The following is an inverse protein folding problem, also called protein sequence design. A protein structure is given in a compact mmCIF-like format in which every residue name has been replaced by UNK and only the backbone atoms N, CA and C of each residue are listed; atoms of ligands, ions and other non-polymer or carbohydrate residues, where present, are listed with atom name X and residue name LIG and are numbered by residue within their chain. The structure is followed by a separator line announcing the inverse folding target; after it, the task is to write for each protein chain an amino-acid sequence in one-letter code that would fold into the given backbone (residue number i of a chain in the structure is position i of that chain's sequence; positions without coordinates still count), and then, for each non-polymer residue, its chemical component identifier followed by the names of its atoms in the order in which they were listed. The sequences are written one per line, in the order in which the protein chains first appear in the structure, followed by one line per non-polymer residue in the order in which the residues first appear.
data_IF_542386933039
#
_entry.id   IF_542386933039
#
_cell.length_a   1.000
_cell.length_b   1.000
_cell.length_c   1.000
_cell.angle_alpha   90.00
_cell.angle_beta   90.00
_cell.angle_gamma   90.00
#
_symmetry.space_group_name_H-M   'P 1'
#
loop_
_entity.id
_entity.type
_entity.pdbx_description
1 polymer ?
#
# COMPACT_ATOMS: atom_id res chain seq x y z
N UNK A 1 -6.77 11.07 -10.42
CA UNK A 1 -6.72 12.03 -10.10
C UNK A 1 -7.53 13.13 -8.88
N UNK A 2 -8.45 12.42 -8.13
CA UNK A 2 -8.72 12.82 -7.36
C UNK A 2 -7.58 13.67 -6.40
N UNK A 3 -7.24 12.86 -5.49
CA UNK A 3 -6.29 12.37 -4.96
C UNK A 3 -4.97 13.52 -4.94
N UNK A 4 -4.69 13.39 -5.72
CA UNK A 4 -3.75 14.98 -6.59
C UNK A 4 -4.49 16.01 -6.52
N UNK A 5 -5.51 16.48 -6.87
CA UNK A 5 -6.35 17.36 -7.27
C UNK A 5 -6.85 17.97 -5.50
N UNK A 6 -6.91 16.97 -4.39
CA UNK A 6 -6.78 17.47 -3.23
C UNK A 6 -5.87 17.48 -2.15
N UNK A 7 -4.47 17.22 -3.03
CA UNK A 7 -2.93 17.76 -2.78
C UNK A 7 -2.70 16.43 -1.49
N UNK A 8 -2.98 15.37 -2.18
CA UNK A 8 -1.88 13.56 -1.45
C UNK A 8 -1.11 14.31 -1.40
N UNK A 9 0.02 13.72 -0.62
CA UNK A 9 1.26 13.50 -0.68
C UNK A 9 1.94 12.09 -1.63
N UNK A 10 1.04 11.42 -1.50
CA UNK A 10 0.89 10.00 -1.84
C UNK A 10 0.43 9.46 -2.47
N UNK A 11 0.15 7.92 -2.66
CA UNK A 11 -1.63 6.95 -3.44
C UNK A 11 -1.16 6.01 -2.07
N UNK A 12 -2.08 5.01 -1.61
CA UNK A 12 -1.95 4.02 -1.37
C UNK A 12 -2.66 2.96 -2.42
N UNK A 13 -2.10 1.75 -2.61
CA UNK A 13 -2.64 1.12 -3.07
C UNK A 13 -2.66 -0.82 -2.84
N UNK A 14 -4.02 -0.88 -3.27
CA UNK A 14 -3.60 -2.86 -3.01
C UNK A 14 -3.13 -3.40 -4.11
N UNK A 15 -1.95 -4.39 -4.68
CA UNK A 15 -1.66 -5.05 -5.62
C UNK A 15 -1.75 -6.68 -4.99
N UNK A 16 -2.22 -7.14 -6.63
CA UNK A 16 -2.65 -8.53 -7.21
C UNK A 16 -1.73 -8.90 -8.16
N UNK A 17 -1.50 -10.27 -8.68
CA UNK A 17 -0.71 -11.05 -9.66
C UNK A 17 -1.78 -11.37 -10.46
N UNK A 18 -1.94 -10.96 -12.05
CA UNK A 18 -2.65 -11.74 -12.80
C UNK A 18 -2.57 -13.25 -12.99
N UNK A 19 -2.92 -13.80 -13.85
CA UNK A 19 -2.87 -15.22 -14.80
C UNK A 19 -1.05 -15.38 -15.76
N UNK A 20 -0.88 -13.99 -16.02
CA UNK A 20 0.06 -13.44 -17.14
C UNK A 20 1.01 -12.90 -16.62
N UNK A 21 0.99 -12.43 -15.20
CA UNK A 21 2.00 -12.31 -14.28
C UNK A 21 1.76 -10.49 -13.90
N UNK A 22 1.57 -9.82 -14.91
CA UNK A 22 0.90 -8.44 -14.77
C UNK A 22 0.72 -8.18 -13.45
N UNK A 23 1.32 -7.25 -12.69
CA UNK A 23 0.32 -6.58 -11.53
C UNK A 23 -0.12 -5.57 -11.74
N UNK A 24 -1.69 -5.95 -11.29
CA UNK A 24 -2.80 -4.70 -10.82
C UNK A 24 -3.11 -4.57 -9.65
N UNK A 25 -3.98 -3.18 -9.78
CA UNK A 25 -4.45 -2.23 -8.59
C UNK A 25 -5.66 -2.94 -8.18
N UNK A 26 -6.11 -3.45 -7.46
CA UNK A 26 -7.06 -4.31 -6.75
C UNK A 26 -7.32 -4.81 -5.39
N UNK A 27 -8.00 -4.65 -5.02
CA UNK A 27 -8.61 -5.05 -3.20
C UNK A 27 -8.54 -6.37 -3.12
N UNK A 28 -9.54 -6.70 -4.42
CA UNK A 28 -10.58 -7.93 -3.57
C UNK A 28 -9.67 -9.21 -4.74
N UNK A 29 -10.15 -10.01 -4.48
CA UNK A 29 -9.57 -11.65 -5.10
C UNK A 29 -10.07 -11.78 -6.77
N UNK A 30 -11.08 -10.76 -6.89
CA UNK A 30 -12.54 -10.86 -7.92
C UNK A 30 -12.52 -9.52 -8.01
N UNK A 31 -13.71 -9.86 -9.10
CA UNK A 31 -14.35 -8.34 -9.91
C UNK A 31 -16.01 -8.08 -9.12
N UNK A 32 -15.80 -8.77 -8.40
CA UNK A 32 -17.38 -9.48 -7.79
C UNK A 32 -18.47 -7.97 -7.30
N UNK A 33 -17.75 -7.72 -6.34
CA UNK A 33 -17.72 -6.26 -5.52
C UNK A 33 -17.84 -4.82 -6.74
N UNK A 34 -17.40 -5.13 -7.20
CA UNK A 34 -16.82 -3.76 -7.94
C UNK A 34 -17.56 -4.08 -9.52
N UNK A 35 -17.39 -4.64 -10.18
CA UNK A 35 -17.61 -4.97 -11.57
C UNK A 35 -18.80 -5.80 -11.54
N UNK A 36 -19.76 -6.64 -10.46
CA UNK A 36 -20.61 -7.66 -10.48
C UNK A 36 -20.10 -9.00 -11.45
N UNK A 37 -19.09 -9.01 -11.76
CA UNK A 37 -18.43 -10.05 -12.27
C UNK A 37 -17.32 -11.53 -11.75
N UNK A 38 -17.59 -12.20 -11.21
CA UNK A 38 -17.02 -13.43 -10.52
C UNK A 38 -15.28 -13.38 -10.80
N UNK A 39 -15.30 -13.12 -11.91
CA UNK A 39 -13.84 -12.98 -12.61
C UNK A 39 -12.70 -13.31 -11.43
N UNK A 40 -12.02 -13.91 -11.99
CA UNK A 40 -10.53 -13.53 -10.36
C UNK A 40 -9.45 -13.80 -10.98
N UNK A 41 -8.90 -12.47 -10.43
CA UNK A 41 -7.19 -12.15 -10.69
C UNK A 41 -6.67 -12.81 -10.86
N UNK A 42 -6.45 -13.96 -10.04
CA UNK A 42 -4.93 -14.36 -9.92
C UNK A 42 -5.40 -15.75 -11.32
N UNK A 43 -6.48 -16.14 -12.12
CA UNK A 43 -6.73 -16.71 -13.04
C UNK A 43 -6.93 -16.02 -14.58
N UNK A 44 -7.42 -14.71 -14.59
CA UNK A 44 -7.28 -14.11 -15.32
C UNK A 44 -6.29 -13.58 -16.10
N UNK A 45 -6.02 -13.29 -17.36
CA UNK A 45 -5.07 -12.56 -17.92
C UNK A 45 -5.45 -10.63 -17.73
N UNK A 46 -4.08 -9.82 -17.97
CA UNK A 46 -4.78 -8.53 -17.78
C UNK A 46 -5.87 -7.85 -18.98
N UNK A 47 -6.10 -8.52 -20.19
CA UNK A 47 -6.92 -7.90 -21.29
C UNK A 47 -8.16 -8.54 -21.28
N UNK A 48 -8.05 -9.61 -20.72
CA UNK A 48 -9.64 -10.70 -20.23
C UNK A 48 -10.15 -9.56 -18.88
N UNK A 49 -9.57 -8.76 -18.11
CA UNK A 49 -10.19 -8.30 -16.71
C UNK A 49 -10.21 -6.63 -17.19
N UNK A 50 -9.42 -6.79 -18.74
CA UNK A 50 -10.34 -5.17 -19.16
C UNK A 50 -10.87 -5.19 -19.90
N UNK A 51 -11.17 -6.51 -20.04
CA UNK A 51 -12.53 -6.34 -21.15
C UNK A 51 -14.05 -6.38 -20.53
N UNK A 52 -14.17 -6.68 -19.08
CA UNK A 52 -15.03 -6.19 -17.81
C UNK A 52 -15.03 -4.76 -17.23
N UNK A 53 -13.71 -4.46 -16.64
CA UNK A 53 -14.06 -3.56 -15.99
C UNK A 53 -12.20 -2.98 -16.12
N UNK A 54 -12.31 -1.10 -16.54
CA UNK A 54 -10.93 -0.22 -16.81
C UNK A 54 -9.95 -0.45 -15.17
N UNK A 55 -9.08 -1.91 -15.54
CA UNK A 55 -7.74 -1.96 -14.44
C UNK A 55 -7.12 -1.51 -14.55
N UNK A 56 -5.81 -0.84 -13.83
CA UNK A 56 -4.80 0.09 -13.73
C UNK A 56 -3.94 -1.02 -13.56
N UNK A 57 -2.41 -1.79 -13.72
CA UNK A 57 -1.47 -1.72 -13.13
C UNK A 57 -0.69 -0.65 -12.61
N UNK A 58 0.10 -1.12 -11.99
CA UNK A 58 1.32 -0.98 -10.75
C UNK A 58 2.29 0.36 -11.42
N UNK A 59 2.46 -0.21 -12.84
CA UNK A 59 3.43 0.26 -13.36
C UNK A 59 2.94 1.61 -13.85
N UNK A 60 1.40 1.69 -14.60
CA UNK A 60 0.35 2.46 -14.55
C UNK A 60 0.58 3.70 -13.76
N UNK A 61 0.57 3.25 -12.46
CA UNK A 61 0.61 4.33 -11.34
C UNK A 61 1.80 4.97 -11.07
N UNK A 62 2.71 4.05 -11.05
CA UNK A 62 4.19 4.34 -11.17
C UNK A 62 4.44 5.61 -12.19
N UNK A 63 4.23 5.31 -13.11
CA UNK A 63 4.27 6.80 -13.94
C UNK A 63 3.90 8.26 -13.87
N UNK A 64 2.44 7.82 -12.88
CA UNK A 64 1.27 8.85 -12.75
C UNK A 64 2.13 9.26 -11.14
N UNK A 65 2.92 8.73 -10.49
CA UNK A 65 3.05 9.09 -8.88
C UNK A 65 4.33 9.77 -9.58
N UNK A 66 5.38 9.61 -10.43
CA UNK A 66 6.59 10.07 -11.57
C UNK A 66 6.55 11.46 -11.82
N UNK A 67 5.16 11.73 -12.53
CA UNK A 67 4.73 12.56 -13.26
C UNK A 67 4.64 13.97 -12.02
N UNK A 68 3.67 13.61 -10.50
CA UNK A 68 3.15 14.38 -9.88
C UNK A 68 3.61 14.27 -8.37
N UNK A 69 5.35 13.71 -8.44
CA UNK A 69 5.87 13.76 -7.48
C UNK A 69 5.46 13.01 -6.07
N UNK A 70 4.74 12.15 -6.29
CA UNK A 70 3.66 11.13 -5.31
C UNK A 70 4.70 10.36 -4.56
N UNK A 71 4.63 10.08 -3.39
CA UNK A 71 4.52 8.58 -2.99
C UNK A 71 3.96 7.54 -2.62
N UNK A 72 4.53 5.99 -2.82
CA UNK A 72 3.80 5.16 -2.99
C UNK A 72 3.79 4.03 -1.96
N UNK A 73 2.42 4.34 -0.60
CA UNK A 73 2.38 2.55 -0.40
C UNK A 73 1.83 1.52 -0.97
N UNK A 74 2.01 0.59 -1.11
CA UNK A 74 2.17 -0.34 -1.48
C UNK A 74 1.37 -1.76 -1.19
N UNK A 75 0.14 -2.13 -1.02
CA UNK A 75 0.11 -3.83 -0.33
C UNK A 75 0.28 -4.58 -1.03
N UNK A 76 1.07 -6.01 -0.74
CA UNK A 76 0.44 -7.11 -1.35
C UNK A 76 -0.20 -8.11 -0.68
N UNK A 77 -1.64 -8.30 -1.10
CA UNK A 77 -2.29 -9.03 -1.00
C UNK A 77 -2.20 -10.29 -0.39
N UNK A 78 -2.15 -11.10 0.37
CA UNK A 78 -1.89 -12.53 0.99
C UNK A 78 -3.30 -13.07 1.61
N UNK A 79 -3.62 -14.32 1.19
CA UNK A 79 -2.80 -15.35 0.82
C UNK A 79 -2.62 -15.21 -0.88
N UNK A 80 -1.94 -15.23 -1.51
CA UNK A 80 -1.85 -15.47 -2.82
C UNK A 80 -1.47 -17.38 -3.31
N UNK A 81 -2.30 -17.54 -4.68
CA UNK A 81 -2.41 -18.62 -5.41
C UNK A 81 -0.78 -19.07 -5.49
N UNK A 82 -0.24 -18.08 -6.07
CA UNK A 82 1.26 -18.67 -6.46
C UNK A 82 2.65 -18.02 -5.54
N UNK A 83 2.16 -18.27 -4.30
CA UNK A 83 2.95 -18.15 -2.90
C UNK A 83 4.04 -16.25 -3.26
N UNK A 84 4.69 -16.80 -3.53
CA UNK A 84 6.06 -15.50 -3.17
C UNK A 84 6.24 -15.01 -4.63
N UNK A 85 5.03 -15.31 -5.55
CA UNK A 85 5.51 -14.75 -7.19
C UNK A 85 5.14 -13.37 -7.26
N UNK A 86 4.24 -12.79 -6.37
CA UNK A 86 3.73 -11.15 -6.46
C UNK A 86 5.08 -10.67 -6.00
N UNK A 87 5.52 -10.77 -5.48
CA UNK A 87 6.98 -10.22 -4.27
C UNK A 87 7.87 -10.36 -5.39
N UNK A 88 8.17 -11.20 -6.07
CA UNK A 88 9.61 -11.52 -6.91
C UNK A 88 9.21 -10.44 -8.46
N UNK A 89 7.80 -10.56 -8.99
CA UNK A 89 7.36 -9.37 -9.77
C UNK A 89 7.80 -8.23 -9.31
N UNK A 90 6.99 -7.72 -8.44
CA UNK A 90 6.94 -6.45 -7.95
C UNK A 90 8.32 -6.20 -7.40
N UNK A 91 9.79 -6.78 -7.03
CA UNK A 91 10.97 -6.56 -7.17
C UNK A 91 11.36 -6.38 -8.63
N UNK A 92 11.14 -7.23 -9.35
CA UNK A 92 11.83 -6.96 -10.62
C UNK A 92 11.16 -5.61 -11.04
N UNK A 93 9.91 -5.12 -10.73
CA UNK A 93 9.22 -3.89 -11.50
C UNK A 93 9.99 -2.78 -11.05
N UNK A 94 10.15 -2.81 -9.54
CA UNK A 94 10.77 -1.67 -8.75
C UNK A 94 12.13 -1.83 -9.15
N UNK A 95 13.08 -2.74 -9.60
CA UNK A 95 14.21 -2.68 -9.77
C UNK A 95 14.21 -2.09 -10.99
N UNK A 96 13.70 -2.62 -12.34
CA UNK A 96 13.71 -2.05 -13.54
C UNK A 96 13.01 -0.14 -13.28
N UNK A 97 12.40 -0.10 -12.54
CA UNK A 97 12.09 1.39 -12.50
C UNK A 97 12.77 2.48 -11.68
N UNK A 98 13.50 1.42 -10.83
CA UNK A 98 15.18 2.24 -9.69
C UNK A 98 15.15 3.63 -9.69
N UNK A 99 16.43 3.61 -11.10
CA UNK A 99 16.75 5.28 -11.66
C UNK A 99 15.92 6.18 -11.50
N UNK A 100 14.44 6.16 -12.05
CA UNK A 100 13.36 6.75 -12.37
C UNK A 100 12.80 7.46 -11.34
N UNK A 101 12.41 6.40 -10.37
CA UNK A 101 11.76 6.50 -8.62
C UNK A 101 12.84 7.39 -8.11
N UNK A 102 14.14 6.82 -7.75
CA UNK A 102 15.12 7.93 -7.04
C UNK A 102 15.36 9.09 -8.05
N UNK A 103 15.21 9.39 -8.81
CA UNK A 103 15.75 10.41 -9.63
C UNK A 103 14.43 11.43 -8.94
N UNK A 104 13.33 11.62 -9.65
CA UNK A 104 11.93 12.38 -9.02
C UNK A 104 11.86 12.01 -7.28
N UNK A 105 13.09 11.59 -6.84
CA UNK A 105 12.97 11.66 -4.87
C UNK A 105 11.69 11.20 -4.27
N UNK A 106 10.72 9.82 -5.47
CA UNK A 106 9.64 9.84 -4.46
C UNK A 106 9.82 8.64 -3.33
N UNK A 107 9.15 8.31 -2.32
CA UNK A 107 9.23 7.02 -1.13
C UNK A 107 8.42 6.09 -1.75
N UNK A 108 8.98 4.84 -1.66
CA UNK A 108 8.23 3.76 -1.86
C UNK A 108 8.34 3.06 -0.32
N UNK A 109 6.61 2.87 0.07
CA UNK A 109 6.84 1.75 1.40
C UNK A 109 5.87 0.48 0.74
N UNK A 110 6.74 -0.62 0.96
CA UNK A 110 6.21 -1.93 1.03
C UNK A 110 5.15 -2.35 1.54
N UNK A 111 4.16 -3.09 1.76
CA UNK A 111 3.04 -3.21 2.89
C UNK A 111 2.16 -4.41 2.77
N UNK A 112 2.38 -5.29 3.92
CA UNK A 112 1.90 -6.38 3.75
C UNK A 112 1.78 -6.74 5.53
N UNK A 113 0.36 -7.88 5.39
CA UNK A 113 -0.11 -8.23 6.80
C UNK A 113 0.32 -9.92 7.13
N UNK A 114 0.97 -9.81 5.48
CA UNK A 114 1.86 -11.47 6.21
C UNK A 114 3.88 -11.26 6.06
N UNK A 115 4.11 -11.60 7.42
CA UNK A 115 5.63 -11.51 7.83
C UNK A 115 6.65 -11.87 6.49
N UNK A 116 6.11 -12.99 6.00
CA UNK A 116 7.15 -13.53 5.18
C UNK A 116 7.43 -12.64 3.98
N UNK A 117 5.96 -11.86 3.50
CA UNK A 117 5.86 -11.21 2.41
C UNK A 117 6.82 -9.79 2.74
N UNK A 118 6.56 -8.80 4.55
CA UNK A 118 7.08 -8.01 4.56
C UNK A 118 8.77 -8.44 4.88
N UNK A 119 9.42 -9.33 5.12
CA UNK A 119 10.48 -9.98 5.43
C UNK A 119 11.28 -9.84 3.61
N UNK A 120 10.45 -10.26 2.96
CA UNK A 120 11.38 -10.11 1.38
C UNK A 120 11.45 -8.79 1.14
N UNK A 121 10.18 -8.07 1.18
CA UNK A 121 9.99 -6.59 1.07
C UNK A 121 11.81 -5.83 1.69
N UNK A 122 11.63 -6.20 2.96
CA UNK A 122 12.74 -5.22 3.46
C UNK A 122 14.22 -5.45 3.16
N UNK A 123 14.30 -6.44 2.16
CA UNK A 123 15.44 -7.15 1.50
C UNK A 123 16.30 -6.07 -0.03
N UNK A 124 14.98 -5.03 -0.30
CA UNK A 124 15.13 -4.43 -1.00
C UNK A 124 15.49 -3.05 -0.59
N UNK A 125 15.71 -2.30 -1.41
CA UNK A 125 16.05 -0.31 -1.35
C UNK A 125 14.41 0.31 -0.56
N UNK A 126 14.02 -0.42 -0.65
CA UNK A 126 12.27 0.49 0.02
C UNK A 126 12.10 0.05 1.08
N UNK A 127 11.10 1.03 1.71
CA UNK A 127 11.06 0.07 2.97
C UNK A 127 10.09 -0.36 3.08
N UNK A 128 10.26 -1.92 3.93
CA UNK A 128 9.53 -3.00 4.42
C UNK A 128 8.50 -2.34 5.08
N UNK A 129 7.41 -2.63 5.40
CA UNK A 129 6.15 -2.23 6.39
C UNK A 129 5.25 -3.64 6.95
N UNK A 130 5.57 -3.93 7.88
CA UNK A 130 4.29 -4.90 8.65
C UNK A 130 3.23 -4.30 9.15
N UNK A 131 1.93 -4.46 8.49
CA UNK A 131 0.41 -4.45 8.70
C UNK A 131 0.16 -5.02 10.11
N UNK A 132 -0.42 -4.13 10.77
CA UNK A 132 -0.89 -4.58 12.20
C UNK A 132 -2.09 -3.93 12.37
N UNK A 133 -2.79 -5.34 12.54
CA UNK A 133 -4.55 -4.87 12.79
C UNK A 133 -5.17 -4.73 14.20
N UNK A 134 -4.07 -5.65 14.78
CA UNK A 134 -4.38 -5.48 15.75
C UNK A 134 -3.35 -5.54 17.51
N UNK A 135 -3.36 -4.98 18.69
CA UNK A 135 -2.25 -5.17 19.51
C UNK A 135 -1.43 -6.54 20.08
N UNK A 136 -2.08 -7.96 19.65
CA UNK A 136 -1.94 -8.65 19.58
C UNK A 136 -0.25 -9.19 18.44
N UNK A 137 -0.91 -8.49 17.50
CA UNK A 137 0.30 -8.98 16.09
C UNK A 137 1.80 -7.80 16.63
N UNK A 138 1.37 -7.07 17.47
CA UNK A 138 2.40 -6.00 17.79
C UNK A 138 3.75 -6.90 17.58
N UNK A 139 3.94 -7.77 18.56
CA UNK A 139 5.12 -8.96 18.76
C UNK A 139 5.91 -9.25 17.23
N UNK A 140 5.12 -9.13 16.37
CA UNK A 140 5.83 -9.62 15.09
C UNK A 140 6.28 -8.45 14.24
N UNK A 141 5.85 -6.95 14.32
CA UNK A 141 6.32 -5.67 13.78
C UNK A 141 7.73 -5.00 14.10
N UNK A 142 8.74 -6.08 15.28
CA UNK A 142 9.97 -5.55 16.12
C UNK A 142 10.76 -5.41 14.96
N UNK A 143 11.13 -5.97 13.63
CA UNK A 143 11.73 -5.76 12.81
C UNK A 143 11.70 -5.38 11.35
N UNK A 144 10.77 -4.79 11.68
CA UNK A 144 9.75 -3.88 10.23
C UNK A 144 9.48 -2.15 10.29
N UNK A 145 9.13 -1.71 9.79
CA UNK A 145 8.53 -0.03 9.92
C UNK A 145 7.22 -0.81 10.24
N UNK A 146 6.11 -0.13 11.03
CA UNK A 146 5.00 -0.37 11.63
C UNK A 146 4.07 0.49 10.60
N UNK A 147 3.06 -0.26 10.10
CA UNK A 147 1.52 -0.18 9.62
C UNK A 147 0.55 -0.51 10.45
N UNK A 148 -0.04 0.25 11.60
CA UNK A 148 -0.58 0.57 12.52
C UNK A 148 -1.92 0.76 12.09
N UNK A 149 -3.05 -0.21 12.36
CA UNK A 149 -4.58 0.30 12.86
C UNK A 149 -5.10 1.47 13.22
N UNK A 150 -5.14 2.29 13.36
CA UNK A 150 -6.06 3.79 14.24
C UNK A 150 -6.27 3.15 15.62
N UNK A 151 -6.80 2.15 15.43
CA UNK A 151 -7.51 1.61 17.16
C UNK A 151 -6.48 0.95 18.06
N UNK A 152 -5.18 0.48 17.42
CA UNK A 152 -4.01 0.53 18.07
C UNK A 152 -3.73 2.11 19.01
N UNK A 153 -3.82 3.04 18.04
CA UNK A 153 -2.99 4.10 19.19
C UNK A 153 -4.41 4.63 19.80
N UNK A 154 -5.96 4.64 19.50
CA UNK A 154 -6.79 4.93 20.49
C UNK A 154 -6.84 4.40 21.87
N UNK A 155 -6.71 2.77 21.35
CA UNK A 155 -6.28 1.81 22.71
C UNK A 155 -4.74 1.90 23.16
N UNK A 156 -4.01 3.64 23.30
CA UNK A 156 -3.22 3.93 24.35
C UNK A 156 -1.69 3.48 23.68
N UNK A 157 -1.44 2.78 22.85
CA UNK A 157 0.10 2.07 22.30
C UNK A 157 0.44 3.36 21.84
N UNK A 158 1.94 3.51 21.60
CA UNK A 158 2.80 4.32 21.30
C UNK A 158 3.72 3.86 20.48
N UNK A 159 3.92 4.07 19.18
CA UNK A 159 5.04 3.19 18.24
C UNK A 159 6.31 3.90 18.83
N UNK A 160 7.41 2.96 19.14
CA UNK A 160 8.95 3.53 19.75
C UNK A 160 9.31 4.18 19.33
N UNK A 161 9.28 4.32 17.59
CA UNK A 161 9.36 5.44 16.47
C UNK A 161 8.60 5.63 15.84
N UNK A 162 7.76 6.49 15.76
CA UNK A 162 6.75 7.38 15.38
C UNK A 162 6.81 7.72 13.69
N UNK A 163 8.32 8.35 13.66
CA UNK A 163 8.73 9.19 12.60
C UNK A 163 8.60 8.01 11.43
N UNK A 164 8.84 6.26 11.94
CA UNK A 164 8.91 5.68 10.83
C UNK A 164 7.59 4.74 11.14
N UNK A 165 6.58 5.05 11.62
CA UNK A 165 5.22 4.64 11.57
C UNK A 165 4.68 5.55 10.53
N UNK A 166 3.21 4.60 9.81
CA UNK A 166 2.29 4.69 8.74
C UNK A 166 1.40 3.86 9.94
N UNK A 167 -0.04 4.96 9.98
CA UNK A 167 -1.25 4.41 10.04
C UNK A 167 -2.73 4.62 9.27
N UNK A 168 -3.25 3.91 9.34
CA UNK A 168 -4.49 3.35 8.27
C UNK A 168 -6.05 2.94 9.37
N UNK A 169 -6.70 3.28 9.05
CA UNK A 169 -7.17 4.33 8.02
C UNK A 169 -7.81 5.22 8.64
N UNK A 170 -7.33 6.57 8.48
CA UNK A 170 -7.60 7.63 9.35
C UNK A 170 -8.68 8.33 8.73
N UNK A 171 -9.94 8.30 9.25
CA UNK A 171 -11.17 9.14 8.64
C UNK A 171 -11.31 10.16 9.71
N UNK A 172 -11.50 9.82 11.23
CA UNK A 172 -12.01 11.15 11.79
C UNK A 172 -10.89 12.11 12.39
N UNK A 173 -11.72 13.59 12.33
CA UNK A 173 -10.81 14.88 12.96
C UNK A 173 -9.94 14.07 14.24
N UNK A 174 -10.62 13.68 15.41
CA UNK A 174 -10.02 13.22 16.14
C UNK A 174 -8.60 12.35 16.09
N UNK A 175 -9.01 11.45 15.41
CA UNK A 175 -7.72 10.20 14.79
C UNK A 175 -6.68 10.60 14.33
N UNK A 176 -6.90 11.81 13.40
CA UNK A 176 -6.06 12.82 12.26
C UNK A 176 -4.95 13.80 13.54
N UNK A 177 -5.65 14.13 14.72
CA UNK A 177 -5.78 14.84 15.21
C UNK A 177 -4.51 14.06 16.85
N UNK A 178 -5.07 13.08 16.56
CA UNK A 178 -4.29 11.99 17.74
C UNK A 178 -2.83 11.45 16.84
N UNK A 179 -2.38 11.44 15.47
CA UNK A 179 -1.37 10.98 14.60
C UNK A 179 -0.65 12.09 14.59
N UNK A 180 -1.23 13.42 14.27
CA UNK A 180 -0.16 14.28 14.60
C UNK A 180 0.33 14.74 15.91
N UNK A 181 -0.45 14.61 16.80
CA UNK A 181 0.54 14.28 18.50
C UNK A 181 1.22 13.92 18.50
N UNK A 182 0.94 12.21 17.82
CA UNK A 182 1.98 11.27 18.33
C UNK A 182 3.19 11.44 17.37
N UNK A 183 3.20 12.19 16.37
CA UNK A 183 4.17 12.39 15.13
C UNK A 183 4.47 11.31 14.21
N UNK A 184 3.30 10.72 13.93
CA UNK A 184 3.32 9.66 12.99
C UNK A 184 4.12 9.94 11.51
N UNK A 185 4.45 9.26 10.76
CA UNK A 185 5.34 9.64 9.28
C UNK A 185 4.56 9.52 8.45
N UNK A 186 3.33 8.98 8.26
CA UNK A 186 2.52 8.96 6.93
C UNK A 186 1.06 8.65 8.06
N UNK A 187 0.26 9.10 7.38
CA UNK A 187 -1.61 8.77 7.80
C UNK A 187 -1.93 8.27 6.29
N UNK A 188 -2.52 7.59 5.95
CA UNK A 188 -3.59 6.67 5.21
C UNK A 188 -4.89 6.84 5.49
N UNK A 189 -5.89 8.17 4.57
CA UNK A 189 -7.15 8.34 4.71
C UNK A 189 -7.78 8.42 3.55
N UNK A 190 -9.22 8.23 3.95
CA UNK A 190 -10.14 8.75 2.73
C UNK A 190 -10.45 10.11 2.13
N UNK A 191 -9.78 10.79 3.52
CA UNK A 191 -10.49 12.35 3.09
C UNK A 191 -9.05 12.90 3.22
N UNK A 192 -8.36 13.49 2.35
CA UNK A 192 -7.11 14.28 2.55
C UNK A 192 -7.69 15.73 2.70
N UNK A 193 -8.37 16.31 2.21
CA UNK A 193 -8.69 17.95 2.76
C UNK A 193 -8.65 17.83 3.84
N UNK A 194 -9.53 16.56 4.46
CA UNK A 194 -9.84 16.80 5.94
C UNK A 194 -8.57 16.27 6.79
N UNK A 195 -7.87 15.95 6.06
CA UNK A 195 -6.63 15.50 6.80
C UNK A 195 -5.38 16.97 6.84
N UNK A 196 -5.28 17.43 5.75
CA UNK A 196 -4.68 18.91 5.29
C UNK A 196 -5.20 20.00 5.93
N UNK A 197 -6.53 19.86 6.67
CA UNK A 197 -7.41 21.30 7.73
C UNK A 197 -7.27 21.12 9.11
N UNK A 198 -6.23 19.98 9.57
CA UNK A 198 -5.73 20.14 11.09
C UNK A 198 -4.67 20.12 11.29
#
# INVERSE_FOLDING_TARGET
MAAIDEGADGFECDIRLTQDREIVIWHDSTLERVAGNPARISTSTLDELRSIWPIMTLDELIDIALAHHKDLAIETKHPTRYGHRLERELAKLLHRRSEEIHSAGISIYLMSFSWWATSANSQSRYTGTYLVRSKAFLPFARFATQGLNIEILKGGYIPADPSATLVWTVNAPEDIALCKKIGVSVIITDDVPLAKSI
#
